data_IF_137469214946
#
_entry.id   IF_137469214946
#
_cell.length_a   1.000
_cell.length_b   1.000
_cell.length_c   1.000
_cell.angle_alpha   90.00
_cell.angle_beta   90.00
_cell.angle_gamma   90.00
#
_symmetry.space_group_name_H-M   'P 1'
#
loop_
_entity.id
_entity.type
_entity.pdbx_description
1 polymer ?
#
# COMPACT_ATOMS: atom_id res chain seq x y z
N UNK A 1 0.91 -1.20 17.11
CA UNK A 1 0.98 -2.68 16.75
C UNK A 1 -1.06 -3.02 16.71
N UNK A 2 -1.37 -2.94 15.91
CA UNK A 2 -3.09 -3.03 15.93
C UNK A 2 -2.67 -4.34 15.36
N UNK A 3 -3.28 -5.47 16.60
CA UNK A 3 -3.81 -6.53 16.58
C UNK A 3 -5.34 -6.57 15.98
N UNK A 4 -5.50 -6.92 14.51
CA UNK A 4 -6.42 -6.87 13.86
C UNK A 4 -7.04 -8.31 14.28
N UNK A 5 -7.99 -8.31 14.92
CA UNK A 5 -8.92 -9.52 15.68
C UNK A 5 -9.44 -10.01 14.88
N UNK A 6 -9.13 -11.11 13.79
CA UNK A 6 -9.48 -11.77 12.48
C UNK A 6 -9.78 -13.09 14.04
N UNK A 7 -11.17 -13.25 13.79
CA UNK A 7 -12.01 -14.53 14.56
C UNK A 7 -11.71 -14.53 16.08
N UNK A 8 -12.72 -14.36 16.74
CA UNK A 8 -12.64 -14.68 18.42
C UNK A 8 -12.27 -15.98 18.53
N UNK A 9 -11.38 -16.55 19.11
CA UNK A 9 -11.16 -17.77 19.59
C UNK A 9 -10.22 -18.66 19.07
N UNK A 10 -9.34 -18.57 17.90
CA UNK A 10 -8.73 -19.35 17.34
C UNK A 10 -6.99 -18.84 17.71
N UNK A 11 -6.40 -19.48 18.91
CA UNK A 11 -4.68 -19.17 18.74
C UNK A 11 -4.34 -19.76 17.12
N UNK A 12 -4.28 -19.70 16.30
CA UNK A 12 -2.96 -20.25 14.70
C UNK A 12 -1.70 -20.54 15.75
N UNK A 13 -1.32 -21.60 15.71
CA UNK A 13 -0.08 -21.91 15.52
C UNK A 13 0.48 -21.02 14.63
N UNK A 14 1.44 -20.04 14.47
CA UNK A 14 1.65 -18.92 13.10
C UNK A 14 2.94 -19.84 12.66
N UNK A 15 2.76 -20.34 12.28
CA UNK A 15 3.95 -20.84 11.00
C UNK A 15 4.64 -19.42 10.55
N UNK A 16 5.83 -19.16 10.70
CA UNK A 16 6.74 -18.18 10.50
C UNK A 16 6.84 -18.07 9.10
N UNK A 17 5.90 -17.39 8.46
CA UNK A 17 5.77 -17.32 6.70
C UNK A 17 7.20 -16.17 6.32
N UNK A 18 7.97 -16.32 5.61
CA UNK A 18 8.41 -15.26 4.94
C UNK A 18 8.21 -14.64 3.63
N UNK A 19 8.50 -13.64 3.27
CA UNK A 19 7.77 -12.29 2.58
C UNK A 19 8.82 -11.73 2.33
N UNK A 20 8.87 -11.54 0.88
CA UNK A 20 9.96 -10.52 0.13
C UNK A 20 9.00 -9.88 -0.98
N UNK A 21 9.30 -8.42 -0.85
CA UNK A 21 8.67 -7.26 -1.90
C UNK A 21 9.28 -7.10 -2.95
N UNK A 22 8.71 -7.18 -4.35
CA UNK A 22 9.31 -7.02 -5.76
C UNK A 22 8.40 -5.83 -6.12
N UNK A 23 9.36 -4.40 -6.36
CA UNK A 23 8.73 -3.02 -6.67
C UNK A 23 9.08 -3.23 -7.83
N UNK A 24 8.25 -2.61 -9.08
CA UNK A 24 8.27 -2.24 -10.65
C UNK A 24 9.00 -0.84 -10.50
N UNK A 25 9.61 -0.40 -10.64
CA UNK A 25 10.36 1.05 -10.46
C UNK A 25 11.16 1.38 -12.22
N UNK A 26 10.82 0.50 -13.60
CA UNK A 26 11.74 0.88 -14.64
C UNK A 26 10.55 1.24 -15.52
N UNK A 27 9.17 2.09 -15.13
CA UNK A 27 8.76 2.78 -16.27
C UNK A 27 8.81 4.22 -16.29
N UNK A 28 8.69 4.60 -17.55
CA UNK A 28 8.98 5.89 -18.56
C UNK A 28 8.54 7.14 -17.78
N UNK A 29 7.59 6.83 -16.21
CA UNK A 29 6.87 7.63 -16.11
C UNK A 29 6.48 9.47 -17.24
N UNK A 30 6.03 9.15 -18.53
CA UNK A 30 6.42 9.59 -19.70
C UNK A 30 5.38 10.78 -19.28
N UNK A 31 4.06 10.62 -19.07
CA UNK A 31 2.98 11.15 -19.07
C UNK A 31 2.98 12.39 -17.69
N UNK A 32 3.71 11.90 -17.08
CA UNK A 32 3.85 12.60 -15.61
C UNK A 32 4.12 14.04 -15.70
N UNK A 33 5.60 14.09 -16.65
CA UNK A 33 6.35 15.21 -16.42
C UNK A 33 7.74 15.10 -16.02
N UNK A 34 7.29 13.85 -14.50
CA UNK A 34 8.11 14.35 -13.34
C UNK A 34 8.51 12.55 -13.48
N UNK A 35 9.78 11.90 -12.34
CA UNK A 35 9.72 10.93 -12.14
C UNK A 35 9.40 10.48 -11.05
N UNK A 36 7.94 9.69 -11.35
CA UNK A 36 7.40 9.10 -10.35
C UNK A 36 7.31 8.77 -8.90
N UNK A 37 8.73 7.56 -9.30
CA UNK A 37 9.51 7.09 -7.72
C UNK A 37 9.99 7.93 -6.60
N UNK A 38 10.56 8.95 -7.02
CA UNK A 38 11.08 10.68 -6.52
C UNK A 38 9.95 11.32 -6.22
N UNK A 39 9.21 11.24 -6.69
CA UNK A 39 7.80 12.32 -6.32
C UNK A 39 7.71 12.57 -4.55
N UNK A 40 7.12 13.52 -4.30
CA UNK A 40 6.67 13.63 -3.08
C UNK A 40 5.54 13.63 -2.48
N UNK A 41 5.36 12.85 -1.27
CA UNK A 41 4.04 12.73 -1.16
C UNK A 41 3.67 12.45 0.34
N UNK A 42 3.53 13.94 0.76
CA UNK A 42 3.77 14.34 2.05
C UNK A 42 5.51 14.93 2.37
N UNK A 43 6.04 14.02 3.24
CA UNK A 43 7.21 14.69 3.81
C UNK A 43 8.17 13.58 2.62
N UNK A 44 7.42 12.28 2.70
CA UNK A 44 8.46 11.66 1.76
C UNK A 44 8.55 11.21 0.70
N UNK A 45 8.99 10.80 -0.65
CA UNK A 45 9.11 10.36 -2.03
C UNK A 45 7.63 9.10 -1.83
N UNK A 46 7.57 8.85 -2.98
CA UNK A 46 6.79 7.65 -3.52
C UNK A 46 7.45 6.41 -2.94
N UNK A 47 8.51 6.01 -3.19
CA UNK A 47 9.14 4.91 -3.20
C UNK A 47 9.48 4.58 -1.54
N UNK A 48 10.00 6.07 -0.96
CA UNK A 48 10.31 5.55 0.42
C UNK A 48 9.57 5.52 1.64
N UNK A 49 7.69 6.09 0.88
CA UNK A 49 6.75 5.07 1.78
C UNK A 49 6.90 3.84 1.39
N UNK A 50 6.51 3.59 0.23
CA UNK A 50 6.76 2.10 -0.34
C UNK A 50 7.35 0.96 0.80
N UNK A 51 8.61 1.32 0.82
CA UNK A 51 9.23 0.60 1.37
C UNK A 51 9.16 1.01 3.20
N UNK A 52 8.24 2.01 3.58
CA UNK A 52 8.28 1.95 4.80
C UNK A 52 7.40 1.31 5.00
N UNK A 53 6.06 1.03 4.50
CA UNK A 53 4.89 0.34 4.52
C UNK A 53 5.33 -0.78 4.67
N UNK A 54 6.10 -1.57 3.84
CA UNK A 54 7.07 -3.01 3.53
C UNK A 54 7.19 -3.27 4.91
N UNK A 55 8.39 -2.44 5.47
CA UNK A 55 9.00 -3.07 6.50
C UNK A 55 8.06 -2.50 8.40
N UNK A 56 7.31 -1.91 7.83
CA UNK A 56 6.33 -1.56 8.79
C UNK A 56 5.50 -3.18 9.37
N UNK A 57 5.26 -3.98 8.39
CA UNK A 57 4.64 -5.25 7.90
C UNK A 57 5.82 -6.40 7.98
N UNK A 58 7.03 -5.97 8.81
CA UNK A 58 8.24 -6.94 9.29
C UNK A 58 8.44 -7.67 7.37
N UNK A 59 8.15 -7.00 6.53
CA UNK A 59 9.01 -7.61 4.63
C UNK A 59 10.12 -6.56 5.11
N UNK A 60 11.41 -7.07 4.99
CA UNK A 60 12.57 -6.36 4.92
C UNK A 60 13.56 -6.93 3.76
N UNK A 61 13.21 -7.27 2.71
CA UNK A 61 14.17 -8.21 1.30
C UNK A 61 13.61 -7.81 0.48
N UNK A 62 13.57 -6.27 -0.12
CA UNK A 62 12.90 -5.67 -0.73
C UNK A 62 13.70 -5.49 -2.17
N UNK A 63 13.41 -6.13 -3.23
CA UNK A 63 14.20 -6.17 -4.77
C UNK A 63 13.19 -4.85 -5.21
N UNK A 64 14.13 -4.12 -6.14
CA UNK A 64 13.41 -2.87 -7.05
C UNK A 64 14.07 -3.26 -8.19
N UNK A 65 13.17 -3.24 -9.17
CA UNK A 65 13.40 -3.59 -10.79
C UNK A 65 13.95 -1.86 -11.11
N UNK A 66 14.64 -0.91 -11.18
CA UNK A 66 14.69 -0.34 -12.23
C UNK A 66 15.28 0.03 -13.72
N UNK A 67 14.45 1.05 -14.02
CA UNK A 67 14.96 1.25 -15.47
C UNK A 67 15.79 2.50 -16.07
N UNK A 68 14.97 3.53 -16.24
CA UNK A 68 15.18 4.91 -16.40
C UNK A 68 15.73 5.62 -15.21
N UNK A 69 16.32 6.18 -15.26
CA UNK A 69 17.30 7.16 -13.42
C UNK A 69 17.14 6.23 -12.90
N UNK A 70 18.23 4.72 -13.07
CA UNK A 70 18.46 4.19 -11.82
C UNK A 70 19.21 4.03 -10.77
N UNK A 71 20.31 4.98 -11.01
CA UNK A 71 21.55 5.43 -10.31
C UNK A 71 20.68 6.90 -9.15
N UNK A 72 19.80 7.59 -9.42
CA UNK A 72 18.55 8.37 -8.36
C UNK A 72 17.95 7.50 -7.38
N UNK A 73 17.37 6.35 -8.18
CA UNK A 73 16.40 5.42 -7.32
C UNK A 73 17.62 4.46 -6.52
N UNK A 74 18.56 4.56 -6.61
CA UNK A 74 19.58 3.72 -6.09
C UNK A 74 19.95 4.57 -5.12
N UNK A 75 20.46 5.65 -4.46
CA UNK A 75 20.83 6.76 -3.88
C UNK A 75 19.88 7.32 -3.36
N UNK A 76 18.04 7.05 -3.51
CA UNK A 76 17.28 7.42 -2.94
C UNK A 76 16.74 6.40 -1.68
N UNK A 77 16.85 5.10 -2.23
CA UNK A 77 16.48 3.89 -1.99
C UNK A 77 17.55 3.02 -1.09
N UNK A 78 19.04 3.11 -1.15
CA UNK A 78 20.04 2.22 -0.61
C UNK A 78 19.96 2.47 0.60
N UNK A 79 19.74 0.69 1.34
CA UNK A 79 19.54 0.44 2.20
C UNK A 79 19.73 -0.66 2.76
N UNK A 80 19.93 -1.30 4.40
CA UNK A 80 19.90 -3.05 4.53
C UNK A 80 18.37 -3.51 3.91
N UNK A 81 18.77 -4.61 3.20
CA UNK A 81 17.90 -5.36 2.41
C UNK A 81 16.83 -5.13 1.09
N UNK A 82 17.98 -3.95 0.80
CA UNK A 82 17.18 -3.41 -0.84
C UNK A 82 18.23 -3.51 -1.66
N UNK A 83 17.04 -4.74 -2.69
CA UNK A 83 18.41 -4.85 -3.76
C UNK A 83 17.63 -4.02 -4.78
N UNK A 84 18.53 -4.16 -6.36
CA UNK A 84 18.26 -3.65 -7.70
C UNK A 84 18.59 -4.50 -8.61
N UNK A 85 17.65 -4.51 -9.11
CA UNK A 85 17.92 -4.92 -10.61
C UNK A 85 17.48 -4.24 -11.54
N UNK A 86 18.42 -3.99 -12.72
CA UNK A 86 18.18 -3.19 -13.91
C UNK A 86 17.50 -3.71 -14.70
N UNK A 87 16.56 -2.99 -15.33
CA UNK A 87 16.31 -3.79 -16.86
C UNK A 87 17.43 -2.55 -17.87
N UNK A 88 18.11 -3.16 -18.30
CA UNK A 88 18.86 -1.72 -19.66
C UNK A 88 17.84 -1.81 -20.86
N UNK A 89 16.80 -2.77 -21.02
CA UNK A 89 16.05 -2.57 -22.62
C UNK A 89 14.82 -2.21 -21.40
N UNK A 90 14.51 -1.65 -20.21
CA UNK A 90 13.37 -0.52 -20.54
C UNK A 90 12.78 -0.04 -21.26
N UNK A 91 13.41 0.68 -21.99
CA UNK A 91 12.95 1.71 -23.44
C UNK A 91 11.89 0.63 -25.04
N UNK A 92 12.18 -0.07 -24.46
CA UNK A 92 11.81 -1.23 -25.88
C UNK A 92 11.04 -2.23 -24.83
N UNK A 93 11.00 -2.40 -23.61
CA UNK A 93 9.90 -3.89 -23.32
C UNK A 93 8.87 -3.49 -22.39
N UNK A 94 7.79 -4.46 -22.04
CA UNK A 94 7.08 -4.20 -21.55
C UNK A 94 7.08 -4.38 -20.00
N UNK A 95 6.24 -3.75 -18.98
CA UNK A 95 6.13 -3.71 -17.72
C UNK A 95 6.35 -5.54 -17.36
N UNK A 96 5.16 -6.31 -18.06
CA UNK A 96 5.83 -7.81 -17.46
C UNK A 96 7.17 -8.50 -17.40
N UNK A 97 8.21 -7.79 -18.49
CA UNK A 97 9.72 -8.17 -19.28
C UNK A 97 10.25 -7.83 -17.87
N UNK A 98 9.94 -6.40 -17.22
CA UNK A 98 10.51 -6.15 -16.14
C UNK A 98 10.07 -7.33 -14.51
N UNK A 99 9.06 -7.34 -14.65
CA UNK A 99 8.51 -8.16 -13.74
C UNK A 99 9.15 -9.60 -13.40
N UNK A 100 9.01 -10.06 -14.87
CA UNK A 100 10.05 -11.29 -15.31
C UNK A 100 11.46 -11.39 -14.52
N UNK A 101 11.92 -10.15 -15.12
CA UNK A 101 13.86 -10.54 -13.86
C UNK A 101 13.84 -10.07 -13.08
N UNK A 102 12.31 -9.74 -12.19
CA UNK A 102 12.45 -10.03 -10.52
C UNK A 102 11.88 -11.44 -9.88
N UNK A 103 10.94 -11.63 -10.55
CA UNK A 103 10.68 -13.20 -10.57
C UNK A 103 12.03 -14.26 -10.86
N UNK A 104 12.41 -13.93 -11.82
CA UNK A 104 13.76 -15.06 -12.05
C UNK A 104 14.58 -14.96 -10.93
N UNK A 105 15.08 -14.19 -10.33
CA UNK A 105 16.06 -13.76 -9.19
C UNK A 105 14.90 -14.02 -8.11
N UNK A 106 14.21 -14.20 -7.77
CA UNK A 106 13.31 -15.04 -6.95
C UNK A 106 13.04 -16.52 -6.76
N UNK A 107 12.78 -16.52 -7.90
CA UNK A 107 12.83 -18.20 -8.28
C UNK A 107 14.62 -18.69 -8.22
N UNK A 108 15.35 -18.18 -8.68
CA UNK A 108 17.11 -18.31 -8.17
C UNK A 108 17.61 -18.51 -7.06
N UNK A 109 16.56 -17.39 -6.33
CA UNK A 109 17.03 -17.44 -4.51
C UNK A 109 16.37 -18.67 -4.09
N UNK A 110 15.29 -19.05 -4.67
CA UNK A 110 14.29 -20.37 -3.44
C UNK A 110 15.09 -21.59 -4.03
N UNK A 111 15.34 -21.49 -5.53
CA UNK A 111 16.53 -22.83 -5.68
C UNK A 111 17.62 -22.71 -4.86
N UNK A 112 18.36 -21.64 -4.65
CA UNK A 112 19.47 -21.73 -4.03
C UNK A 112 19.61 -22.19 -2.62
N UNK A 113 18.92 -21.54 -2.15
CA UNK A 113 18.60 -21.35 -0.43
C UNK A 113 17.91 -22.46 0.06
N UNK A 114 17.15 -23.56 -0.40
CA UNK A 114 16.73 -24.65 -0.38
C UNK A 114 14.85 -24.02 0.86
N UNK A 115 14.16 -24.62 0.88
CA UNK A 115 12.78 -24.75 1.08
C UNK A 115 12.06 -23.56 2.02
N UNK A 116 13.48 -23.70 2.85
CA UNK A 116 13.16 -22.71 4.53
C UNK A 116 12.57 -21.23 4.29
N UNK A 117 13.23 -20.74 2.73
CA UNK A 117 13.67 -18.92 3.03
C UNK A 117 12.37 -18.42 2.19
N UNK A 118 11.36 -18.48 1.59
CA UNK A 118 10.91 -17.65 0.96
C UNK A 118 9.36 -18.41 0.44
N UNK A 119 8.05 -17.80 1.35
CA UNK A 119 6.68 -18.31 0.96
C UNK A 119 6.05 -17.45 0.17
N UNK A 120 6.33 -16.36 0.13
CA UNK A 120 5.71 -15.09 -0.78
C UNK A 120 6.11 -14.24 -1.39
N UNK A 121 5.76 -13.52 -2.44
CA UNK A 121 6.30 -12.02 -2.85
C UNK A 121 4.71 -10.96 -2.87
N UNK A 122 5.24 -9.75 -2.49
CA UNK A 122 4.43 -8.60 -2.33
C UNK A 122 5.18 -8.07 -3.74
N UNK A 123 4.16 -7.86 -4.77
CA UNK A 123 4.54 -7.62 -6.05
C UNK A 123 3.81 -5.73 -6.62
N UNK A 124 4.10 -5.28 -6.58
CA UNK A 124 3.38 -3.94 -6.90
C UNK A 124 4.53 -2.88 -7.92
N UNK A 125 3.31 -2.11 -8.47
CA UNK A 125 4.11 -1.00 -9.36
C UNK A 125 4.48 0.22 -8.52
N UNK A 126 5.69 1.01 -8.73
CA UNK A 126 5.75 1.70 -8.05
C UNK A 126 4.40 2.92 -8.10
N UNK A 127 3.61 3.19 -8.71
CA UNK A 127 2.58 4.06 -8.67
C UNK A 127 1.59 4.01 -7.74
N UNK A 128 1.66 2.93 -7.02
CA UNK A 128 0.31 2.62 -5.82
C UNK A 128 1.25 2.82 -4.44
N UNK A 129 1.26 4.23 -3.97
CA UNK A 129 2.06 4.25 -2.67
C UNK A 129 0.80 4.01 -1.31
N UNK A 130 -0.58 4.24 -1.57
CA UNK A 130 -0.97 4.89 -0.74
C UNK A 130 -2.06 3.42 -0.06
N UNK A 131 -1.42 2.02 0.01
CA UNK A 131 -2.12 1.17 0.42
C UNK A 131 -1.60 0.78 1.92
N UNK A 132 -2.51 0.09 2.40
CA UNK A 132 -2.03 0.30 4.00
C UNK A 132 -1.21 -1.09 4.33
N UNK A 133 -0.81 -0.92 6.05
CA UNK A 133 -0.38 -2.49 6.48
C UNK A 133 -1.31 -3.09 6.37
N UNK A 134 -2.62 -2.66 6.85
CA UNK A 134 -4.02 -3.74 7.23
C UNK A 134 -3.95 -4.28 5.91
N UNK A 135 -3.92 -3.86 4.58
CA UNK A 135 -3.99 -4.64 3.46
C UNK A 135 -2.63 -5.93 3.59
N UNK A 136 -1.55 -5.55 3.81
CA UNK A 136 -0.54 -6.41 3.47
C UNK A 136 -1.00 -7.68 4.53
N UNK A 137 -1.42 -7.18 5.88
CA UNK A 137 -1.18 -8.10 7.26
C UNK A 137 -2.72 -9.09 6.75
N UNK A 138 -3.51 -8.53 5.76
CA UNK A 138 -4.90 -9.52 5.99
C UNK A 138 -4.68 -10.66 4.72
N UNK A 139 -3.81 -9.75 3.72
CA UNK A 139 -2.94 -10.53 2.66
C UNK A 139 -2.38 -12.16 3.07
N UNK A 140 -1.43 -11.44 4.51
CA UNK A 140 -0.67 -12.73 4.96
C UNK A 140 -1.54 -13.67 5.81
N UNK A 141 -2.63 -13.16 6.32
CA UNK A 141 -3.98 -13.37 7.02
C UNK A 141 -4.30 -14.82 6.29
N UNK A 142 -4.76 -13.94 4.74
CA UNK A 142 -5.69 -15.08 3.70
C UNK A 142 -4.64 -16.13 3.04
N UNK A 143 -2.93 -15.83 3.12
CA UNK A 143 -2.35 -16.47 2.53
C UNK A 143 -1.90 -17.73 3.94
N UNK A 144 -2.12 -18.05 4.96
CA UNK A 144 -1.69 -18.52 6.02
C UNK A 144 -3.21 -19.59 5.71
N UNK A 145 -4.44 -19.33 5.47
CA UNK A 145 -5.25 -20.01 5.09
C UNK A 145 -5.22 -21.04 3.78
N UNK A 146 -4.15 -20.78 3.07
CA UNK A 146 -3.05 -21.82 2.01
C UNK A 146 -4.68 -21.77 0.87
N UNK A 147 -5.58 -21.19 0.79
CA UNK A 147 -6.12 -21.34 -0.07
C UNK A 147 -6.35 -20.37 -1.93
N UNK A 148 -5.49 -19.97 -1.68
CA UNK A 148 -4.77 -19.47 -3.04
C UNK A 148 -3.31 -19.73 -3.45
N UNK A 149 -3.30 -19.03 -4.70
CA UNK A 149 -1.48 -18.89 -5.28
C UNK A 149 -1.51 -17.60 -5.64
N UNK A 150 -2.33 -16.36 -5.46
CA UNK A 150 -2.00 -15.02 -5.60
C UNK A 150 -3.46 -14.34 -5.42
N UNK A 151 -2.81 -13.65 -3.99
CA UNK A 151 -4.06 -13.10 -3.59
C UNK A 151 -3.79 -11.60 -3.96
N UNK A 152 -5.24 -10.86 -4.32
CA UNK A 152 -5.21 -9.62 -5.23
C UNK A 152 -6.20 -8.41 -4.16
N UNK A 153 -5.25 -7.53 -3.41
CA UNK A 153 -6.64 -6.60 -2.85
C UNK A 153 -7.78 -6.16 -3.96
N UNK A 154 -8.70 -5.98 -3.36
CA UNK A 154 -9.98 -5.10 -4.39
C UNK A 154 -10.39 -3.96 -3.15
N UNK A 155 -10.72 -3.22 -3.90
CA UNK A 155 -12.03 -1.94 -3.80
C UNK A 155 -12.98 -1.74 -3.86
N UNK A 156 -14.01 -1.81 -3.62
CA UNK A 156 -15.30 -1.34 -4.44
C UNK A 156 -15.07 -2.19 -5.63
N UNK A 157 -14.65 -3.77 -5.71
CA UNK A 157 -14.48 -3.87 -6.80
C UNK A 157 -13.36 -3.88 -7.68
N UNK A 158 -12.52 -2.86 -7.76
CA UNK A 158 -11.52 -1.92 -8.37
C UNK A 158 -10.17 -3.29 -7.53
N UNK A 159 -9.67 -4.04 -8.64
CA UNK A 159 -8.20 -4.75 -8.80
C UNK A 159 -7.10 -3.93 -7.96
N UNK A 160 -6.46 -3.75 -6.73
CA UNK A 160 -5.72 -3.30 -6.46
C UNK A 160 -4.00 -3.81 -5.95
N UNK A 161 -3.07 -3.16 -5.31
CA UNK A 161 -2.30 -3.63 -5.38
C UNK A 161 -1.75 -3.81 -3.52
N UNK A 162 -0.70 -4.19 -3.09
CA UNK A 162 -0.04 -5.08 -3.61
C UNK A 162 -0.71 -6.56 -4.20
N UNK A 163 0.09 -7.35 -4.81
CA UNK A 163 -0.47 -8.79 -5.00
C UNK A 163 0.34 -9.81 -4.49
N UNK A 164 0.02 -10.48 -3.35
CA UNK A 164 0.67 -11.62 -2.83
C UNK A 164 0.64 -12.76 -3.55
N UNK A 165 1.79 -13.07 -4.14
CA UNK A 165 2.29 -14.11 -5.00
C UNK A 165 3.07 -15.36 -4.20
N UNK A 166 2.30 -16.57 -4.06
CA UNK A 166 3.00 -17.96 -3.55
C UNK A 166 4.72 -17.82 -4.20
N UNK A 167 5.53 -18.39 -3.39
CA UNK A 167 6.88 -18.47 -4.41
C UNK A 167 7.19 -19.72 -4.72
N UNK A 168 5.89 -20.38 -4.67
CA UNK A 168 5.90 -21.87 -5.35
C UNK A 168 5.57 -21.69 -6.80
N UNK A 169 5.00 -20.91 -7.43
CA UNK A 169 4.11 -20.86 -8.24
C UNK A 169 4.77 -19.93 -9.48
N UNK A 170 5.90 -19.11 -8.54
CA UNK A 170 6.56 -18.36 -9.58
C UNK A 170 7.60 -18.48 -10.91
N UNK A 171 7.78 -20.29 -11.25
CA UNK A 171 8.34 -20.91 -12.30
C UNK A 171 7.16 -21.16 -13.16
N UNK A 172 5.93 -20.85 -12.64
CA UNK A 172 4.66 -20.96 -13.47
C UNK A 172 4.55 -19.73 -14.10
N UNK A 173 4.30 -18.91 -13.33
CA UNK A 173 4.24 -17.56 -13.45
C UNK A 173 5.44 -16.61 -15.04
N UNK A 174 6.60 -17.47 -14.62
CA UNK A 174 7.59 -17.04 -15.59
C UNK A 174 8.03 -17.90 -17.18
N UNK A 175 6.74 -18.98 -17.06
CA UNK A 175 6.28 -19.38 -18.45
C UNK A 175 5.23 -18.95 -19.19
N UNK A 176 4.48 -17.72 -18.76
CA UNK A 176 3.45 -17.42 -19.57
C UNK A 176 4.35 -16.67 -20.74
N UNK A 177 3.18 -16.37 -21.83
CA UNK A 177 4.11 -15.79 -22.98
C UNK A 177 4.12 -13.96 -22.89
N UNK A 178 2.99 -13.70 -21.62
CA UNK A 178 3.43 -12.11 -21.71
C UNK A 178 2.04 -11.55 -22.49
N UNK A 179 1.17 -12.50 -22.66
CA UNK A 179 -0.70 -11.89 -23.00
C UNK A 179 -1.14 -11.11 -22.05
N UNK A 180 -1.83 -10.10 -21.97
CA UNK A 180 -2.10 -9.58 -21.03
C UNK A 180 -1.04 -9.20 -19.84
N UNK A 181 0.04 -9.26 -19.89
CA UNK A 181 1.10 -8.87 -18.96
C UNK A 181 1.26 -10.11 -17.57
N UNK A 182 1.33 -9.56 -16.79
CA UNK A 182 1.31 -10.19 -15.14
C UNK A 182 -0.29 -10.83 -14.97
N UNK A 183 -1.19 -9.90 -15.27
CA UNK A 183 -2.34 -9.83 -15.19
C UNK A 183 -2.86 -11.55 -15.95
N UNK A 184 -2.91 -11.83 -17.21
CA UNK A 184 -2.36 -12.92 -18.07
C UNK A 184 -1.88 -14.32 -17.08
N UNK A 185 -0.78 -13.52 -16.85
CA UNK A 185 0.20 -14.85 -16.28
C UNK A 185 -0.37 -15.59 -14.92
N UNK A 186 -1.35 -14.39 -14.08
CA UNK A 186 -2.11 -14.56 -12.83
C UNK A 186 -3.25 -15.64 -12.99
N UNK A 187 -4.56 -15.63 -14.14
CA UNK A 187 -5.10 -15.44 -14.67
C UNK A 187 -5.58 -17.03 -15.63
N UNK A 188 -4.08 -17.33 -15.87
CA UNK A 188 -3.78 -18.89 -16.62
C UNK A 188 -4.16 -20.17 -15.77
N UNK A 189 -4.44 -20.85 -16.69
CA UNK A 189 -4.74 -21.99 -16.06
C UNK A 189 -3.80 -23.09 -14.96
N UNK A 190 -4.61 -23.60 -13.97
CA UNK A 190 -3.65 -23.59 -12.73
C UNK A 190 -3.11 -23.04 -12.00
N UNK A 191 -3.34 -21.61 -12.10
CA UNK A 191 -3.19 -20.38 -11.09
C UNK A 191 -4.61 -20.06 -10.04
N UNK A 192 -4.47 -20.24 -8.97
CA UNK A 192 -5.49 -20.00 -8.37
C UNK A 192 -5.44 -18.61 -8.12
N UNK A 193 -6.06 -17.55 -8.31
CA UNK A 193 -6.25 -16.35 -7.99
C UNK A 193 -7.53 -16.19 -6.74
N UNK A 194 -6.73 -15.44 -5.77
CA UNK A 194 -7.89 -14.73 -4.59
C UNK A 194 -8.43 -13.50 -5.11
N UNK A 195 -9.75 -13.11 -4.80
CA UNK A 195 -9.98 -11.55 -4.60
C UNK A 195 -10.24 -11.34 -3.35
N UNK A 196 -9.32 -10.18 -2.24
CA UNK A 196 -9.85 -9.69 -1.15
C UNK A 196 -10.35 -8.39 -1.07
N UNK A 197 -11.30 -8.46 -0.67
CA UNK A 197 -12.17 -7.62 -0.67
C UNK A 197 -11.63 -6.91 0.59
N UNK A 198 -11.27 -5.26 0.52
CA UNK A 198 -10.30 -4.73 1.89
C UNK A 198 -10.69 -3.44 1.72
N UNK A 199 -10.73 -3.03 3.46
CA UNK A 199 -11.38 -1.44 3.15
C UNK A 199 -10.45 -0.64 3.16
N UNK A 200 -9.58 -0.63 1.74
CA UNK A 200 -8.36 0.23 1.77
C UNK A 200 -8.47 0.96 0.39
N UNK A 201 -8.98 1.92 -0.07
CA UNK A 201 -9.15 2.82 -1.40
C UNK A 201 -7.78 3.28 -1.75
N UNK A 202 -6.77 2.76 -0.91
CA UNK A 202 -5.19 2.97 -1.27
C UNK A 202 -4.82 1.79 -1.96
N UNK A 203 -5.06 0.89 -1.81
CA UNK A 203 -4.51 -0.15 -2.78
C UNK A 203 -5.06 0.04 -4.57
N UNK A 204 -5.71 0.23 -4.59
CA UNK A 204 -6.53 1.01 -5.64
C UNK A 204 -6.13 2.69 -6.58
N UNK A 205 -5.52 3.32 -5.62
CA UNK A 205 -5.12 4.43 -6.25
C UNK A 205 -3.91 4.09 -6.90
N UNK A 206 -3.80 4.30 -8.52
CA UNK A 206 -2.92 4.78 -8.97
C UNK A 206 -2.24 6.21 -9.48
N UNK A 207 -1.80 6.32 -10.45
CA UNK A 207 -1.19 7.88 -10.68
C UNK A 207 -0.61 7.67 -11.97
N UNK A 208 -1.37 7.98 -13.03
CA UNK A 208 -0.49 8.25 -14.20
C UNK A 208 -0.25 9.12 -15.07
N UNK A 209 -1.08 10.10 -14.41
CA UNK A 209 -1.04 11.99 -14.57
C UNK A 209 -0.72 12.99 -13.46
N UNK A 210 -0.56 14.00 -13.63
CA UNK A 210 -0.49 15.31 -12.23
C UNK A 210 -2.24 15.24 -12.09
N UNK A 211 -2.97 15.23 -12.40
CA UNK A 211 -4.43 15.44 -11.38
C UNK A 211 -4.43 14.02 -11.07
N UNK A 212 -4.31 12.69 -11.38
CA UNK A 212 -4.30 12.02 -10.59
C UNK A 212 -3.13 12.09 -9.46
N UNK A 213 -1.89 12.27 -9.61
CA UNK A 213 -1.12 12.53 -8.62
C UNK A 213 -1.83 13.43 -7.21
N UNK A 214 -1.93 14.41 -7.82
CA UNK A 214 -2.85 15.44 -7.20
C UNK A 214 -3.59 15.22 -6.09
N UNK A 215 -4.42 14.21 -6.50
CA UNK A 215 -5.94 13.15 -6.10
C UNK A 215 -4.63 12.33 -4.77
N UNK A 216 -3.94 11.92 -5.29
CA UNK A 216 -3.23 11.02 -4.17
C UNK A 216 -2.98 12.15 -2.99
N UNK A 217 -2.30 13.34 -3.43
CA UNK A 217 -1.77 14.60 -2.56
C UNK A 217 -3.06 14.68 -1.13
N UNK A 218 -4.30 14.99 -2.03
CA UNK A 218 -5.30 15.32 -1.25
C UNK A 218 -5.65 14.47 -0.52
N UNK A 219 -5.41 12.97 -0.97
CA UNK A 219 -6.02 11.91 0.00
C UNK A 219 -5.33 11.46 1.12
N UNK A 220 -4.15 12.09 0.57
CA UNK A 220 -3.28 11.56 1.98
C UNK A 220 -3.18 12.39 2.48
N UNK A 221 -3.09 13.61 2.56
CA UNK A 221 -3.47 14.73 4.07
C UNK A 221 -4.90 14.21 4.54
N UNK A 222 -6.24 13.75 4.05
CA UNK A 222 -7.27 13.54 4.80
C UNK A 222 -6.58 12.11 5.57
N UNK A 223 -6.15 11.24 5.41
CA UNK A 223 -6.16 10.21 5.68
C UNK A 223 -5.83 9.61 7.00
N UNK A 224 -5.00 10.74 8.01
CA UNK A 224 -5.04 10.48 9.54
C UNK A 224 -6.30 9.95 10.28
N UNK A 225 -7.56 10.49 9.42
CA UNK A 225 -8.96 11.06 9.77
C UNK A 225 -10.11 10.48 8.86
N UNK A 226 -10.08 9.44 8.95
CA UNK A 226 -11.16 8.64 7.72
C UNK A 226 -11.94 9.52 7.63
N UNK A 227 -13.13 9.88 7.07
CA UNK A 227 -14.37 10.41 6.74
C UNK A 227 -15.65 9.90 7.44
N UNK A 228 -16.78 10.22 7.13
CA UNK A 228 -17.61 9.27 7.71
C UNK A 228 -18.13 8.30 6.74
N UNK A 229 -18.24 8.29 5.78
CA UNK A 229 -18.21 7.14 4.53
C UNK A 229 -17.35 6.20 4.88
N UNK A 230 -15.78 6.37 4.83
CA UNK A 230 -14.84 5.55 5.39
C UNK A 230 -15.40 5.16 6.60
N UNK A 231 -15.38 5.65 7.84
CA UNK A 231 -15.86 5.12 8.98
C UNK A 231 -17.00 4.25 8.81
N UNK A 232 -18.06 4.39 8.18
CA UNK A 232 -19.56 3.37 8.10
C UNK A 232 -18.74 2.39 7.44
N UNK A 233 -17.79 2.39 6.18
CA UNK A 233 -17.38 1.23 5.34
C UNK A 233 -16.73 0.23 6.26
N UNK A 234 -16.14 0.60 7.04
CA UNK A 234 -15.06 0.11 8.25
C UNK A 234 -15.85 -1.15 8.87
N UNK A 235 -16.90 0.00 9.67
CA UNK A 235 -17.61 -0.93 10.66
C UNK A 235 -18.71 -1.48 9.94
N UNK A 236 -19.13 -2.16 8.33
CA UNK A 236 -19.46 -2.91 7.64
C UNK A 236 -19.15 -4.38 7.24
N UNK A 237 -17.07 -3.75 7.07
CA UNK A 237 -16.70 -4.74 7.20
C UNK A 237 -16.47 -5.71 8.00
N UNK A 238 -16.20 -4.81 9.07
CA UNK A 238 -16.29 -5.69 10.19
C UNK A 238 -17.02 -6.35 10.95
N UNK A 239 -18.38 -6.48 10.29
CA UNK A 239 -19.29 -6.79 10.64
C UNK A 239 -19.67 -6.07 12.34
N UNK A 240 -19.75 -5.25 12.37
CA UNK A 240 -19.74 -4.53 13.41
C UNK A 240 -21.19 -4.74 14.20
N UNK A 241 -21.91 -5.30 15.28
CA UNK A 241 -22.99 -5.39 15.73
C UNK A 241 -23.89 -4.01 15.47
N UNK A 242 -24.93 -4.07 15.15
CA UNK A 242 -25.91 -2.92 14.62
C UNK A 242 -25.94 -1.64 16.02
N UNK A 243 -25.77 -2.07 17.60
CA UNK A 243 -26.14 -1.32 18.70
C UNK A 243 -24.82 -1.04 18.80
N UNK A 244 -23.76 -1.33 18.35
CA UNK A 244 -22.64 -0.38 18.82
C UNK A 244 -22.63 0.58 17.56
N UNK A 245 -22.66 0.01 16.34
CA UNK A 245 -22.91 0.83 15.06
C UNK A 245 -23.86 2.25 15.55
N UNK A 246 -25.01 2.33 15.55
CA UNK A 246 -25.88 3.33 16.36
C UNK A 246 -25.37 4.25 17.59
N UNK A 247 -24.84 3.28 18.49
CA UNK A 247 -23.97 4.08 19.85
C UNK A 247 -23.30 5.01 18.69
N UNK A 248 -21.80 4.61 18.36
CA UNK A 248 -20.78 5.22 17.45
C UNK A 248 -21.34 6.25 16.91
N UNK A 249 -22.54 6.08 16.30
CA UNK A 249 -22.93 7.43 15.58
C UNK A 249 -23.40 8.46 16.41
N UNK A 250 -24.12 8.52 17.47
CA UNK A 250 -24.44 9.44 18.56
C UNK A 250 -23.19 9.75 19.18
N UNK A 251 -22.31 9.11 19.32
CA UNK A 251 -21.03 9.64 20.06
C UNK A 251 -20.18 10.68 19.05
N UNK A 252 -20.07 10.03 18.08
CA UNK A 252 -19.79 10.58 16.87
C UNK A 252 -20.18 12.11 16.65
N UNK A 253 -21.86 12.29 16.21
CA UNK A 253 -22.67 13.63 16.11
C UNK A 253 -22.46 15.21 17.72
N UNK A 254 -22.22 13.92 19.04
CA UNK A 254 -22.04 14.58 20.40
C UNK A 254 -20.79 15.47 20.33
N UNK A 255 -19.64 14.64 19.77
CA UNK A 255 -17.77 14.60 19.61
C UNK A 255 -18.05 16.05 18.52
N UNK A 256 -18.37 16.22 17.39
CA UNK A 256 -19.03 17.04 16.50
C UNK A 256 -19.51 18.42 17.00
N UNK A 257 -20.69 17.98 17.77
CA UNK A 257 -20.90 19.21 18.48
C UNK A 257 -20.51 20.36 19.58
N UNK A 258 -19.47 19.39 20.06
CA UNK A 258 -18.93 19.85 20.66
C UNK A 258 -17.71 20.38 20.66
N UNK A 259 -16.89 19.72 19.85
CA UNK A 259 -15.74 20.52 19.05
C UNK A 259 -16.32 21.31 18.64
N UNK A 260 -17.55 21.74 17.92
CA UNK A 260 -17.69 23.05 17.50
C UNK A 260 -18.44 24.01 18.51
N UNK A 261 -18.87 23.93 19.88
CA UNK A 261 -18.71 24.78 20.72
C UNK A 261 -17.63 25.22 21.26
N UNK A 262 -16.82 24.54 21.63
CA UNK A 262 -15.26 24.71 21.55
C UNK A 262 -14.59 25.78 20.82
N UNK A 263 -14.70 25.47 19.64
CA UNK A 263 -14.12 26.36 18.87
C UNK A 263 -14.70 27.47 18.75
N UNK A 264 -16.09 28.11 18.45
CA UNK A 264 -17.01 29.15 19.03
C UNK A 264 -16.49 30.11 20.15
N UNK A 265 -16.82 28.99 21.29
CA UNK A 265 -15.71 29.75 22.43
C UNK A 265 -14.91 30.26 22.62
N UNK A 266 -13.68 29.72 21.83
CA UNK A 266 -12.29 30.02 22.05
C UNK A 266 -12.05 31.06 20.82
N UNK A 267 -12.97 31.24 20.01
CA UNK A 267 -13.60 32.28 18.48
C UNK A 267 -13.56 33.21 19.24
N UNK A 268 -14.62 33.76 20.21
CA UNK A 268 -14.79 34.84 21.01
C UNK A 268 -14.17 34.92 22.17
N UNK A 269 -13.53 34.30 22.89
CA UNK A 269 -12.37 34.72 23.77
C UNK A 269 -11.23 35.54 23.31
N UNK A 270 -10.74 34.98 21.58
CA UNK A 270 -9.68 35.54 21.73
C UNK A 270 -9.77 36.99 20.80
N UNK A 271 -10.91 37.23 20.18
CA UNK A 271 -11.55 38.20 20.25
C UNK A 271 -11.74 39.35 21.44
N UNK A 272 -12.28 38.86 22.04
CA UNK A 272 -12.32 39.46 23.62
C UNK A 272 -11.30 40.20 23.99
N UNK A 273 -9.82 39.30 23.99
CA UNK A 273 -8.20 39.44 24.50
C UNK A 273 -7.37 40.64 23.99
N UNK A 274 -7.90 40.74 22.27
CA UNK A 274 -7.56 41.50 21.52
C UNK A 274 -7.86 42.84 21.55
N UNK A 275 -9.33 43.21 21.92
CA UNK A 275 -9.86 44.16 22.29
C UNK A 275 -9.53 44.73 23.71
N UNK A 276 -8.71 44.23 24.56
CA UNK A 276 -8.56 44.86 26.18
C UNK A 276 -6.96 44.82 26.08
N UNK A 277 -6.59 45.29 25.26
CA UNK A 277 -4.84 45.77 25.01
C UNK A 277 -5.09 47.15 25.12
N UNK A 278 -4.56 47.83 25.88
CA UNK A 278 -4.49 49.31 26.54
C UNK A 278 -3.55 50.05 25.22
N UNK A 279 -4.00 51.07 24.82
CA UNK A 279 -3.14 51.66 23.78
C UNK A 279 -1.40 51.73 24.57
N UNK A 280 -0.30 51.69 24.21
CA UNK A 280 0.54 51.75 24.45
C UNK A 280 0.98 53.08 24.38
N UNK A 281 1.18 53.78 25.54
CA UNK A 281 1.62 55.58 25.57
C UNK A 281 3.12 55.23 25.07
N UNK A 282 3.19 56.24 23.68
CA UNK A 282 4.18 56.57 23.18
C UNK A 282 4.91 57.50 24.10
N UNK A 283 6.22 57.27 24.84
CA UNK A 283 7.29 58.13 25.46
C UNK A 283 8.71 57.94 25.28
#
# INVERSE_FOLDING_TARGET
LLQIPFGYGQVYERKDYVFDALISAAGRSSRMGDFKPLMKLGAQTVLEREIQTLRACGVHEITIITGRRAEDIRAAAAGPGIHFIHNPAYAETKMFDSVCLGLSYYEKKRKTAGKETLDGIFFFPVDVPLFTPFTLEYEKYRFAEGDGDVYLPEYEKTPGHPLLIRADVIAKLLQHDGTMGLKGACEQPGIRRISLDVPDPGCAFDADTQEEFQKLRDWERKRPVPDKEECERLLAWFRTPEATVRHSRVVAELAVKLADRVLKHRAETCVEMTYKSPPIDKY
#
